data_IF_391276200940
#
_entry.id   IF_391276200940
#
_cell.length_a   1.000
_cell.length_b   1.000
_cell.length_c   1.000
_cell.angle_alpha   90.00
_cell.angle_beta   90.00
_cell.angle_gamma   90.00
#
_symmetry.space_group_name_H-M   'P 1'
#
loop_
_entity.id
_entity.type
_entity.pdbx_description
1 polymer ?
#
# COMPACT_ATOMS: atom_id res chain seq x y z
N UNK A 1 -33.43 21.34 9.62
CA UNK A 1 -32.58 21.02 8.39
C UNK A 1 -31.01 21.46 8.75
N UNK A 2 -30.66 22.01 9.88
CA UNK A 2 -29.43 22.45 10.37
C UNK A 2 -28.65 21.58 10.53
N UNK A 3 -29.03 20.40 11.39
CA UNK A 3 -28.60 18.84 11.68
C UNK A 3 -27.30 18.16 10.73
N UNK A 4 -28.22 17.92 9.63
CA UNK A 4 -28.10 17.23 8.73
C UNK A 4 -26.89 18.07 7.96
N UNK A 5 -26.38 19.14 7.81
CA UNK A 5 -25.20 19.91 7.57
C UNK A 5 -24.15 19.78 8.14
N UNK A 6 -24.45 19.69 9.65
CA UNK A 6 -23.59 19.72 10.56
C UNK A 6 -22.53 18.38 10.51
N UNK A 7 -23.59 17.39 10.28
CA UNK A 7 -22.60 15.94 10.08
C UNK A 7 -21.82 16.13 8.34
N UNK A 8 -22.41 16.76 7.56
CA UNK A 8 -21.59 15.98 6.11
C UNK A 8 -20.22 17.24 6.55
N UNK A 9 -20.13 18.66 7.43
CA UNK A 9 -19.76 19.68 7.20
C UNK A 9 -18.11 18.85 8.54
N UNK A 10 -18.68 17.87 9.33
CA UNK A 10 -17.60 17.38 10.23
C UNK A 10 -17.44 16.48 9.79
N UNK A 11 -17.84 15.74 8.29
CA UNK A 11 -17.50 14.26 8.03
C UNK A 11 -15.51 15.04 7.15
N UNK A 12 -16.05 16.12 6.39
CA UNK A 12 -15.06 17.24 5.41
C UNK A 12 -13.95 17.67 6.39
N UNK A 13 -14.26 18.14 7.62
CA UNK A 13 -13.12 18.79 8.61
C UNK A 13 -12.19 17.60 9.09
N UNK A 14 -12.50 16.16 9.15
CA UNK A 14 -11.49 14.89 9.23
C UNK A 14 -11.07 14.56 8.68
N UNK A 15 -10.91 15.25 7.43
CA UNK A 15 -10.01 15.09 6.55
C UNK A 15 -8.67 15.87 6.31
N UNK A 16 -8.56 16.83 7.05
CA UNK A 16 -7.89 17.86 6.80
C UNK A 16 -6.45 17.99 7.61
N UNK A 17 -6.16 16.58 8.84
CA UNK A 17 -5.50 16.27 9.64
C UNK A 17 -4.54 15.39 8.98
N UNK A 18 -4.57 15.04 7.74
CA UNK A 18 -3.06 13.91 7.05
C UNK A 18 -1.87 14.21 6.77
N UNK A 19 -1.70 15.15 7.25
CA UNK A 19 -0.44 15.91 6.62
C UNK A 19 0.96 15.32 6.57
N UNK A 20 1.01 14.05 7.57
CA UNK A 20 2.54 13.34 7.80
C UNK A 20 2.59 12.07 7.04
N UNK A 21 1.40 11.86 6.20
CA UNK A 21 1.93 10.28 5.54
C UNK A 21 2.53 10.48 3.98
N UNK A 22 3.55 9.69 4.37
CA UNK A 22 4.06 9.28 2.86
C UNK A 22 2.81 8.92 1.93
N UNK A 23 2.75 9.78 0.77
CA UNK A 23 1.86 9.86 -0.04
C UNK A 23 2.09 8.73 -1.03
N UNK A 24 2.75 7.69 -0.87
CA UNK A 24 3.13 6.48 -1.85
C UNK A 24 2.81 5.48 -1.03
N UNK A 25 2.72 5.76 0.06
CA UNK A 25 2.28 4.67 1.21
C UNK A 25 0.90 4.69 1.08
N UNK A 26 0.33 5.58 0.87
CA UNK A 26 -1.15 5.71 1.41
C UNK A 26 -1.66 5.61 0.00
N UNK A 27 -1.00 6.06 -1.55
CA UNK A 27 -1.46 5.47 -2.67
C UNK A 27 -1.11 3.74 -2.85
N UNK A 28 -0.20 3.01 -2.06
CA UNK A 28 -0.13 1.63 -2.10
C UNK A 28 -1.27 0.92 -1.16
N UNK A 29 -1.50 1.31 -0.16
CA UNK A 29 -2.76 0.97 0.73
C UNK A 29 -4.06 1.43 0.05
N UNK A 30 -3.97 2.07 -0.62
CA UNK A 30 -5.52 3.04 -1.20
C UNK A 30 -5.71 1.86 -2.57
N UNK A 31 -5.20 1.68 -2.96
CA UNK A 31 -5.08 0.98 -4.37
C UNK A 31 -5.88 -0.82 -4.41
N UNK A 32 -6.62 -1.03 -5.29
CA UNK A 32 -6.64 -2.69 -5.31
C UNK A 32 -6.22 -3.16 -6.74
N UNK A 33 -5.48 -4.16 -6.37
CA UNK A 33 -5.48 -5.46 -8.15
C UNK A 33 -6.98 -6.08 -8.44
N UNK A 34 -7.18 -6.29 -9.21
CA UNK A 34 -7.91 -6.77 -10.09
C UNK A 34 -7.69 -8.61 -10.12
N UNK A 35 -8.52 -9.20 -8.54
CA UNK A 35 -8.34 -10.21 -8.41
C UNK A 35 -9.35 -10.70 -7.65
N UNK A 36 -9.81 -12.14 -7.89
CA UNK A 36 -10.78 -12.66 -8.14
C UNK A 36 -11.07 -13.84 -8.91
N UNK A 37 -12.31 -14.51 -9.06
CA UNK A 37 -12.36 -15.66 -9.91
C UNK A 37 -12.04 -15.33 -11.50
N UNK A 38 -11.95 -16.43 -12.01
CA UNK A 38 -11.30 -16.40 -13.49
C UNK A 38 -12.33 -15.98 -14.15
N UNK A 39 -13.24 -15.77 -14.19
CA UNK A 39 -15.00 -15.07 -14.94
C UNK A 39 -14.86 -13.77 -14.06
N UNK A 40 -14.56 -13.06 -13.13
CA UNK A 40 -14.26 -12.57 -12.77
C UNK A 40 -13.57 -11.33 -13.29
N UNK A 41 -12.32 -11.58 -13.47
CA UNK A 41 -11.06 -10.90 -13.98
C UNK A 41 -11.35 -10.97 -15.14
N UNK A 42 -11.54 -12.04 -15.82
CA UNK A 42 -11.77 -11.97 -17.40
C UNK A 42 -12.78 -10.91 -18.00
N UNK A 43 -13.70 -10.60 -17.11
CA UNK A 43 -14.73 -9.55 -17.16
C UNK A 43 -14.52 -7.71 -16.95
N UNK A 44 -12.99 -8.14 -15.90
CA UNK A 44 -12.71 -6.62 -15.65
C UNK A 44 -13.26 -6.62 -14.49
N UNK A 45 -13.40 -7.35 -13.92
CA UNK A 45 -14.52 -6.46 -12.59
C UNK A 45 -15.93 -6.08 -12.59
N UNK A 46 -16.30 -6.20 -14.08
CA UNK A 46 -17.30 -5.29 -13.93
C UNK A 46 -18.67 -6.38 -13.95
N UNK A 47 -18.71 -6.95 -12.50
CA UNK A 47 -19.83 -7.62 -12.39
C UNK A 47 -21.08 -7.12 -11.33
N UNK A 48 -21.07 -5.77 -10.76
CA UNK A 48 -21.22 -5.33 -9.61
C UNK A 48 -23.31 -5.79 -9.86
N UNK A 49 -23.73 -5.56 -10.70
CA UNK A 49 -25.03 -5.97 -11.11
C UNK A 49 -25.78 -7.36 -11.36
N UNK A 50 -24.25 -8.03 -12.52
CA UNK A 50 -23.98 -9.24 -12.90
C UNK A 50 -24.37 -10.41 -12.03
N UNK A 51 -23.52 -10.13 -10.44
CA UNK A 51 -23.76 -11.25 -9.27
C UNK A 51 -23.08 -12.75 -9.28
N UNK A 52 -24.22 -13.34 -8.92
CA UNK A 52 -23.42 -14.69 -9.04
C UNK A 52 -21.89 -14.95 -9.44
N UNK A 53 -21.30 -14.69 -8.80
CA UNK A 53 -19.85 -14.84 -8.31
C UNK A 53 -19.28 -14.64 -7.14
N UNK A 54 -18.46 -15.25 -6.53
CA UNK A 54 -17.69 -15.39 -5.10
C UNK A 54 -17.11 -13.78 -5.09
N UNK A 55 -16.40 -13.25 -6.01
CA UNK A 55 -15.89 -12.08 -5.86
C UNK A 55 -16.41 -10.65 -6.24
N UNK A 56 -17.24 -10.73 -6.16
CA UNK A 56 -18.70 -10.09 -6.10
C UNK A 56 -19.13 -9.34 -4.60
N UNK A 57 -18.83 -10.06 -3.73
CA UNK A 57 -18.82 -10.06 -2.48
C UNK A 57 -18.02 -8.64 -1.64
N UNK A 58 -16.86 -8.68 -1.91
CA UNK A 58 -16.16 -7.14 -2.07
C UNK A 58 -16.89 -6.21 -2.91
N UNK A 59 -17.23 -6.22 -4.05
CA UNK A 59 -17.62 -5.13 -4.70
C UNK A 59 -19.37 -4.73 -4.59
N UNK A 60 -19.70 -5.30 -4.58
CA UNK A 60 -21.53 -5.37 -4.10
C UNK A 60 -22.50 -6.81 -3.54
N UNK A 61 -22.45 -6.72 -2.47
CA UNK A 61 -22.70 -7.61 -1.24
C UNK A 61 -24.21 -8.40 -1.83
N UNK A 62 -24.93 -7.74 -2.66
CA UNK A 62 -26.48 -8.30 -3.18
C UNK A 62 -26.29 -9.54 -4.37
N UNK A 63 -24.83 -9.50 -4.79
CA UNK A 63 -24.60 -10.43 -6.06
C UNK A 63 -24.23 -11.55 -5.28
N UNK A 64 -23.93 -11.73 -4.27
CA UNK A 64 -24.21 -13.19 -3.67
C UNK A 64 -25.80 -13.93 -3.67
N UNK A 65 -26.53 -12.78 -3.08
CA UNK A 65 -28.12 -13.29 -3.34
C UNK A 65 -28.68 -14.16 -4.54
N UNK A 66 -28.09 -13.48 -5.56
CA UNK A 66 -28.08 -14.70 -6.54
C UNK A 66 -27.93 -16.21 -6.57
N UNK A 67 -26.89 -16.40 -5.74
CA UNK A 67 -26.77 -18.44 -5.78
C UNK A 67 -28.27 -18.58 -5.28
N UNK A 68 -28.13 -19.72 -6.34
CA UNK A 68 -28.83 -21.07 -5.96
C UNK A 68 -29.07 -22.28 -5.58
N UNK A 69 -27.47 -22.41 -5.48
CA UNK A 69 -27.24 -23.52 -5.24
C UNK A 69 -25.69 -23.30 -4.22
N UNK A 70 -25.59 -23.55 -3.19
CA UNK A 70 -23.73 -23.63 -2.73
C UNK A 70 -22.75 -24.03 -3.68
N UNK A 71 -22.01 -23.40 -2.96
CA UNK A 71 -20.59 -23.16 -4.45
C UNK A 71 -19.51 -23.16 -3.50
N UNK A 72 -18.30 -23.41 -3.99
CA UNK A 72 -16.83 -23.21 -3.25
C UNK A 72 -16.18 -22.97 -4.51
N UNK A 73 -15.42 -21.80 -4.47
CA UNK A 73 -14.49 -21.47 -5.53
C UNK A 73 -12.57 -21.23 -4.37
N UNK A 74 -11.58 -21.29 -5.16
CA UNK A 74 -10.74 -21.26 -5.23
C UNK A 74 -9.87 -20.74 -6.50
N UNK A 75 -8.81 -19.55 -6.45
CA UNK A 75 -7.97 -19.36 -7.22
C UNK A 75 -6.24 -19.02 -6.62
N UNK A 76 -5.60 -19.45 -8.04
CA UNK A 76 -4.22 -19.29 -7.67
C UNK A 76 -3.57 -18.63 -8.80
N UNK A 77 -2.45 -17.80 -8.59
CA UNK A 77 -1.69 -17.03 -9.82
C UNK A 77 -0.09 -17.25 -10.20
N UNK A 78 -0.09 -16.81 -11.02
CA UNK A 78 1.81 -16.97 -10.97
C UNK A 78 2.36 -15.64 -11.71
N UNK A 79 2.81 -15.10 -10.84
CA UNK A 79 3.70 -13.42 -10.62
C UNK A 79 5.28 -13.54 -11.67
N UNK A 80 5.42 -13.40 -13.17
CA UNK A 80 6.61 -13.08 -13.37
C UNK A 80 7.24 -11.90 -13.63
N UNK A 81 8.01 -11.38 -12.87
CA UNK A 81 8.90 -10.49 -13.48
C UNK A 81 9.96 -10.44 -14.06
N UNK A 82 9.74 -10.39 -15.65
CA UNK A 82 10.76 -10.96 -16.31
C UNK A 82 12.69 -10.36 -16.70
N UNK A 83 12.32 -9.35 -16.26
CA UNK A 83 13.82 -8.52 -15.96
C UNK A 83 14.29 -8.19 -14.70
N UNK A 84 13.95 -8.61 -13.46
CA UNK A 84 13.88 -8.71 -12.32
C UNK A 84 15.46 -9.39 -12.23
N UNK A 85 16.02 -8.61 -11.48
CA UNK A 85 17.43 -9.43 -10.25
C UNK A 85 16.81 -10.16 -9.53
N UNK A 86 17.32 -11.04 -9.17
CA UNK A 86 17.13 -12.21 -7.91
C UNK A 86 17.48 -10.88 -6.67
N UNK A 87 16.89 -10.83 -5.63
CA UNK A 87 17.26 -9.90 -4.32
C UNK A 87 16.73 -10.71 -2.96
N UNK A 88 18.12 -11.39 -2.68
CA UNK A 88 17.73 -12.35 -1.52
C UNK A 88 17.30 -13.31 -1.85
N UNK A 89 15.89 -13.23 -0.62
CA UNK A 89 15.12 -14.58 -1.23
C UNK A 89 13.87 -14.19 -2.05
N UNK A 90 13.81 -12.97 -2.87
CA UNK A 90 12.81 -12.81 -3.70
C UNK A 90 13.06 -13.29 -5.18
N UNK A 91 12.73 -14.21 -5.66
CA UNK A 91 12.60 -14.66 -6.58
C UNK A 91 11.61 -14.53 -7.80
N UNK A 92 12.19 -14.10 -9.19
CA UNK A 92 11.53 -13.46 -10.57
C UNK A 92 10.01 -14.23 -10.46
N UNK A 93 9.99 -15.32 -10.10
CA UNK A 93 8.79 -16.16 -10.37
C UNK A 93 7.92 -16.69 -9.22
N UNK A 94 6.90 -16.14 -8.67
CA UNK A 94 6.33 -16.67 -7.88
C UNK A 94 4.43 -16.93 -7.54
N UNK A 95 4.52 -18.36 -7.17
CA UNK A 95 2.94 -18.77 -7.32
C UNK A 95 2.47 -17.65 -5.87
N UNK A 96 1.17 -17.11 -6.40
CA UNK A 96 0.34 -16.66 -5.10
C UNK A 96 -0.68 -17.80 -5.39
N UNK A 97 -1.49 -17.71 -4.12
CA UNK A 97 -2.74 -18.09 -3.57
C UNK A 97 -3.99 -16.82 -3.28
N UNK A 98 -4.88 -16.61 -4.37
CA UNK A 98 -5.41 -15.41 -4.58
C UNK A 98 -6.87 -14.83 -3.57
N UNK A 99 -7.50 -16.26 -4.14
CA UNK A 99 -8.72 -16.27 -3.70
C UNK A 99 -9.50 -17.70 -3.55
N UNK A 100 -10.25 -17.77 -2.12
CA UNK A 100 -10.96 -19.17 -1.40
C UNK A 100 -12.33 -18.59 -0.61
N UNK A 101 -12.86 -19.46 -1.01
CA UNK A 101 -14.42 -19.17 -0.43
C UNK A 101 -15.69 -19.62 -0.47
N UNK A 102 -16.66 -19.69 -0.50
CA UNK A 102 -17.88 -20.78 -0.48
C UNK A 102 -18.62 -19.92 -0.07
N UNK A 103 -20.15 -20.07 -0.83
CA UNK A 103 -21.64 -19.58 -0.40
C UNK A 103 -22.51 -21.26 -0.08
N UNK A 104 -23.27 -20.70 1.20
CA UNK A 104 -24.04 -21.50 1.42
C UNK A 104 -25.59 -20.95 0.81
N UNK A 105 -26.38 -21.86 -0.12
CA UNK A 105 -27.47 -21.55 -0.53
C UNK A 105 -28.76 -21.97 0.79
N UNK A 106 -29.66 -21.51 1.25
CA UNK A 106 -30.70 -21.76 2.06
C UNK A 106 -31.84 -21.56 0.99
N UNK A 107 -32.92 -22.87 0.45
CA UNK A 107 -33.39 -22.13 0.08
C UNK A 107 -34.77 -22.18 1.02
N UNK A 108 -35.77 -20.86 0.98
CA UNK A 108 -36.98 -20.81 1.90
C UNK A 108 -38.42 -20.53 1.00
N UNK A 109 -38.88 -19.59 1.27
CA UNK A 109 -40.35 -19.70 0.65
C UNK A 109 -40.17 -19.15 -0.43
N UNK A 110 -41.21 -18.83 -1.15
CA UNK A 110 -41.62 -18.67 -2.43
C UNK A 110 -41.76 -16.64 -2.38
N UNK A 111 -41.90 -16.00 -1.46
CA UNK A 111 -41.57 -14.65 -1.35
C UNK A 111 -40.08 -14.41 -1.34
N UNK A 112 -39.66 -14.78 -0.05
CA UNK A 112 -37.55 -15.11 0.12
C UNK A 112 -37.04 -16.24 -0.47
N UNK A 113 -36.72 -16.21 -1.71
CA UNK A 113 -36.64 -17.47 -2.30
C UNK A 113 -35.78 -18.02 -1.56
N UNK A 114 -34.35 -17.54 -1.32
CA UNK A 114 -33.10 -17.80 -0.77
C UNK A 114 -32.61 -16.59 0.15
N UNK A 115 -31.74 -17.67 1.21
CA UNK A 115 -31.11 -16.82 1.96
C UNK A 115 -29.71 -17.49 2.35
N UNK A 116 -28.50 -16.67 1.94
CA UNK A 116 -27.29 -17.04 1.36
C UNK A 116 -26.54 -16.41 2.39
N UNK A 117 -25.23 -16.98 2.78
CA UNK A 117 -24.57 -17.15 3.31
C UNK A 117 -23.16 -17.48 2.80
N UNK A 118 -21.81 -16.50 2.67
CA UNK A 118 -20.79 -16.69 2.48
C UNK A 118 -19.69 -15.92 3.05
N UNK A 119 -18.45 -16.77 2.71
CA UNK A 119 -16.99 -16.13 3.29
C UNK A 119 -15.94 -16.50 2.04
N UNK A 120 -15.20 -15.39 1.86
CA UNK A 120 -14.28 -14.99 0.98
C UNK A 120 -13.11 -14.97 1.38
N UNK A 121 -11.80 -15.50 1.63
CA UNK A 121 -10.46 -14.44 1.37
C UNK A 121 -10.23 -13.76 -0.18
N UNK A 122 -9.59 -13.32 -0.19
CA UNK A 122 -9.09 -12.58 -1.26
C UNK A 122 -7.87 -11.90 -0.65
N UNK A 123 -6.71 -11.97 -1.89
CA UNK A 123 -5.59 -10.69 -1.84
C UNK A 123 -6.25 -9.85 -2.57
N UNK A 124 -6.52 -8.84 -1.79
CA UNK A 124 -6.46 -7.23 -2.57
C UNK A 124 -5.74 -6.58 -3.16
N UNK A 125 -4.42 -6.91 -2.49
CA UNK A 125 -3.41 -6.07 -3.36
C UNK A 125 -1.94 -6.98 -3.13
N UNK A 126 -0.92 -6.89 -3.96
CA UNK A 126 0.14 -7.95 -3.99
C UNK A 126 1.13 -6.76 -4.13
N UNK A 127 2.12 -6.56 -3.12
CA UNK A 127 3.36 -5.52 -3.36
C UNK A 127 4.64 -5.85 -3.69
N UNK A 128 4.96 -6.98 -4.28
CA UNK A 128 5.99 -7.94 -4.75
C UNK A 128 6.56 -6.87 -6.07
N UNK A 129 7.50 -6.30 -5.64
CA UNK A 129 7.86 -5.25 -7.02
C UNK A 129 9.67 -5.27 -6.92
N UNK A 130 10.08 -5.24 -7.65
CA UNK A 130 11.97 -5.33 -8.18
C UNK A 130 12.29 -4.32 -8.70
N UNK A 131 12.97 -3.41 -8.11
CA UNK A 131 14.14 -2.65 -8.96
C UNK A 131 15.52 -2.27 -8.78
N UNK A 132 15.93 -2.22 -9.54
CA UNK A 132 17.69 -2.49 -9.71
C UNK A 132 17.95 -1.61 -11.01
N UNK A 133 18.91 -0.46 -10.41
CA UNK A 133 19.81 0.36 -11.16
C UNK A 133 21.13 0.13 -10.83
N UNK A 134 22.00 -0.50 -11.26
CA UNK A 134 23.30 -0.49 -11.14
C UNK A 134 24.14 0.66 -12.02
N UNK A 135 25.63 1.04 -11.63
CA UNK A 135 26.61 1.91 -12.47
C UNK A 135 25.88 3.15 -12.74
N UNK A 136 24.62 3.55 -12.60
CA UNK A 136 24.25 5.11 -13.26
C UNK A 136 25.42 6.35 -12.96
N UNK A 137 25.32 6.73 -13.67
CA UNK A 137 26.14 7.77 -13.26
C UNK A 137 25.66 9.25 -12.95
N UNK A 138 26.00 9.79 -12.02
CA UNK A 138 25.52 11.26 -10.90
C UNK A 138 25.70 12.01 -12.22
N UNK A 139 24.49 13.34 -12.01
CA UNK A 139 24.65 14.25 -12.76
C UNK A 139 24.83 15.38 -12.06
N UNK A 140 25.77 16.05 -12.44
CA UNK A 140 27.06 16.98 -11.90
C UNK A 140 27.91 16.39 -10.81
N UNK A 141 27.71 15.51 -10.78
CA UNK A 141 28.66 15.14 -9.31
C UNK A 141 27.33 14.65 -7.97
N UNK A 142 26.36 14.83 -8.00
CA UNK A 142 25.70 15.49 -7.09
C UNK A 142 25.41 14.09 -6.50
N UNK A 143 25.51 13.50 -4.97
CA UNK A 143 25.96 12.87 -3.91
C UNK A 143 24.08 12.90 -3.42
N UNK A 144 24.04 11.37 -2.55
CA UNK A 144 22.40 11.65 -2.06
C UNK A 144 23.03 12.66 -0.22
N UNK A 145 24.37 12.67 0.06
CA UNK A 145 24.38 13.66 0.82
C UNK A 145 24.30 15.31 0.62
N UNK A 146 23.68 15.32 -0.88
CA UNK A 146 22.96 16.80 -0.79
C UNK A 146 21.60 17.36 -0.34
N UNK A 147 20.56 16.13 -0.61
CA UNK A 147 19.87 16.01 -0.09
C UNK A 147 19.70 16.35 1.50
N UNK A 148 20.54 15.20 2.42
CA UNK A 148 21.00 15.37 3.57
C UNK A 148 21.48 16.46 4.16
N UNK A 149 22.53 17.61 3.80
CA UNK A 149 22.70 18.88 3.76
C UNK A 149 21.38 19.71 3.67
N UNK A 150 20.60 19.63 2.68
CA UNK A 150 19.43 20.49 2.18
C UNK A 150 18.16 20.11 3.97
N UNK A 151 18.19 18.78 4.34
CA UNK A 151 17.92 18.03 5.33
C UNK A 151 18.10 19.05 6.52
N UNK A 152 19.17 18.88 6.56
CA UNK A 152 19.83 19.93 8.05
C UNK A 152 19.88 21.60 8.10
N UNK A 153 19.11 22.08 7.32
CA UNK A 153 18.45 23.58 7.15
C UNK A 153 16.94 23.59 7.60
N UNK A 154 16.38 24.10 8.76
CA UNK A 154 15.38 24.39 9.34
C UNK A 154 14.62 25.27 9.72
N UNK A 155 13.34 26.31 9.77
CA UNK A 155 13.42 27.47 10.09
C UNK A 155 14.59 28.44 10.18
N UNK A 156 15.15 28.56 9.35
CA UNK A 156 16.38 29.66 8.67
C UNK A 156 17.83 29.90 9.56
N UNK A 157 17.48 28.29 10.51
CA UNK A 157 19.25 27.91 10.49
C UNK A 157 19.75 26.72 10.48
N UNK A 158 20.81 26.49 10.23
CA UNK A 158 21.60 24.92 10.34
C UNK A 158 21.20 24.37 11.53
N UNK A 159 20.81 23.22 11.69
CA UNK A 159 21.05 22.26 12.67
C UNK A 159 22.03 21.54 13.19
N UNK A 160 21.92 21.85 14.30
CA UNK A 160 23.16 21.56 15.23
C UNK A 160 22.84 19.49 15.04
N UNK A 161 23.91 18.97 14.71
CA UNK A 161 23.64 17.77 14.21
C UNK A 161 24.54 16.22 15.79
N UNK A 162 25.41 17.26 15.70
CA UNK A 162 26.23 16.80 17.02
C UNK A 162 25.48 15.90 18.15
N UNK A 163 25.90 14.81 18.18
CA UNK A 163 25.01 13.51 19.36
C UNK A 163 25.11 14.36 20.85
N UNK A 164 23.43 14.25 20.99
CA UNK A 164 22.95 14.35 21.79
C UNK A 164 22.45 16.35 21.73
N UNK A 165 22.67 16.96 20.83
CA UNK A 165 21.51 17.98 20.19
C UNK A 165 20.20 17.91 19.86
N UNK A 166 19.66 18.64 20.49
CA UNK A 166 18.10 18.74 20.51
C UNK A 166 17.55 19.26 18.93
N UNK A 167 18.31 19.85 18.57
CA UNK A 167 18.18 19.41 16.63
C UNK A 167 18.10 18.50 16.16
N UNK A 168 18.64 17.33 16.17
CA UNK A 168 18.58 16.16 15.91
C UNK A 168 17.31 15.44 15.80
N UNK A 169 16.45 15.97 16.85
CA UNK A 169 14.77 15.95 16.52
C UNK A 169 13.95 16.44 15.53
N UNK A 170 14.71 17.75 14.80
CA UNK A 170 14.37 18.22 13.91
C UNK A 170 14.14 18.14 12.40
N UNK A 171 15.32 17.09 12.27
CA UNK A 171 15.66 16.28 11.16
C UNK A 171 15.40 14.86 10.95
N UNK A 172 15.77 13.88 9.54
CA UNK A 172 15.49 13.22 9.28
C UNK A 172 16.63 11.92 9.75
N UNK A 173 16.56 10.97 10.50
CA UNK A 173 17.49 9.62 10.82
C UNK A 173 18.67 9.50 9.64
N UNK A 174 18.28 9.99 8.85
CA UNK A 174 18.62 9.66 7.03
C UNK A 174 20.30 11.02 7.49
N UNK A 175 19.71 12.36 7.69
CA UNK A 175 20.48 13.30 7.64
C UNK A 175 21.24 12.74 9.13
N UNK A 176 20.91 12.32 9.90
CA UNK A 176 22.03 11.99 11.19
C UNK A 176 23.08 11.07 10.95
N UNK A 177 22.29 10.04 10.53
CA UNK A 177 23.29 8.79 10.05
C UNK A 177 24.55 9.56 8.67
N UNK A 178 24.18 10.19 7.87
CA UNK A 178 24.82 11.15 7.24
C UNK A 178 25.79 11.88 8.19
N UNK A 179 25.45 12.74 8.94
CA UNK A 179 26.28 13.09 9.70
C UNK A 179 27.22 12.14 10.36
N UNK A 180 27.04 11.06 10.87
CA UNK A 180 27.75 10.30 11.55
C UNK A 180 29.23 9.61 10.83
N UNK A 181 28.42 9.18 9.65
CA UNK A 181 29.27 8.84 8.61
C UNK A 181 29.91 9.76 7.29
N UNK A 182 29.94 10.78 7.91
CA UNK A 182 30.79 11.79 7.41
C UNK A 182 30.65 12.11 6.05
N UNK A 183 29.64 11.95 5.41
CA UNK A 183 29.19 12.24 4.10
C UNK A 183 28.53 13.91 4.17
N UNK A 184 28.06 14.56 5.46
CA UNK A 184 28.04 15.82 5.46
C UNK A 184 29.05 16.19 6.55
N UNK A 185 30.58 17.48 6.06
CA UNK A 185 30.96 17.80 7.21
C UNK A 185 30.32 18.94 7.40
N UNK A 186 30.39 19.68 8.71
CA UNK A 186 30.03 20.95 9.41
C UNK A 186 31.20 21.55 8.87
N UNK A 187 30.39 23.41 8.81
CA UNK A 187 31.42 25.03 8.63
C UNK A 187 31.08 25.52 9.25
N UNK A 188 32.09 26.14 9.96
CA UNK A 188 32.32 26.95 11.07
C UNK A 188 32.45 28.20 10.68
N UNK A 189 32.27 29.51 11.14
CA UNK A 189 33.14 30.83 11.08
C UNK A 189 34.17 30.92 11.86
N UNK A 190 35.03 31.93 11.98
CA UNK A 190 35.74 32.22 12.62
C UNK A 190 35.50 32.43 13.60
N UNK A 191 34.20 32.72 14.79
CA UNK A 191 33.57 32.37 15.66
C UNK A 191 33.55 31.16 16.25
N UNK A 192 33.23 29.92 15.51
CA UNK A 192 33.08 28.71 16.18
C UNK A 192 31.60 28.78 15.66
N UNK A 193 30.49 29.83 14.96
CA UNK A 193 29.48 29.03 14.72
C UNK A 193 29.54 28.42 14.08
N UNK A 194 27.95 27.57 13.52
CA UNK A 194 28.17 26.61 12.13
C UNK A 194 27.06 27.41 11.36
N UNK A 195 27.67 27.32 10.19
CA UNK A 195 27.69 28.29 8.98
C UNK A 195 26.78 27.57 7.84
N UNK A 196 26.97 26.26 7.99
CA UNK A 196 26.77 25.44 7.01
C UNK A 196 27.05 23.56 6.84
N UNK A 197 26.74 23.08 5.96
CA UNK A 197 27.50 22.01 6.04
C UNK A 197 27.70 21.75 4.72
N UNK A 198 29.07 20.93 4.00
CA UNK A 198 29.72 20.61 3.08
C UNK A 198 29.65 19.10 2.53
N UNK A 199 28.33 18.86 1.46
CA UNK A 199 27.99 17.69 0.75
C UNK A 199 29.18 16.88 -0.08
N UNK A 200 29.50 15.65 0.11
CA UNK A 200 30.44 14.79 -0.71
C UNK A 200 29.64 14.83 -2.18
N UNK A 201 30.77 14.85 -3.57
CA UNK A 201 30.32 14.62 -4.47
C UNK A 201 30.49 12.69 -4.44
N UNK A 202 29.54 12.50 -5.53
CA UNK A 202 30.02 10.95 -6.20
C UNK A 202 29.81 10.84 -8.14
N UNK A 203 30.11 10.35 -8.15
CA UNK A 203 30.83 10.14 -9.47
C UNK A 203 29.34 9.00 -10.18
N UNK A 204 28.93 7.92 -9.30
CA UNK A 204 28.68 6.85 -10.00
C UNK A 204 27.35 6.21 -8.80
N UNK A 205 26.03 5.78 -8.89
CA UNK A 205 24.86 4.84 -7.97
C UNK A 205 24.94 3.46 -8.20
N UNK A 206 24.33 3.01 -7.43
CA UNK A 206 23.74 1.72 -7.62
C UNK A 206 22.28 1.69 -6.64
N UNK A 207 21.30 1.66 -7.00
CA UNK A 207 19.85 1.66 -6.15
C UNK A 207 19.50 0.52 -6.35
N UNK A 208 18.71 -0.50 -5.40
CA UNK A 208 17.81 -1.91 -5.48
C UNK A 208 16.70 -1.42 -4.37
N UNK A 209 16.12 -2.12 -4.95
CA UNK A 209 14.56 -1.95 -3.77
C UNK A 209 13.64 -3.33 -4.07
N UNK A 210 13.38 -3.92 -3.09
CA UNK A 210 12.60 -5.21 -3.18
C UNK A 210 11.87 -4.82 -2.26
N UNK A 211 10.54 -5.12 -2.55
CA UNK A 211 9.23 -4.87 -1.89
C UNK A 211 8.37 -6.55 -2.04
N UNK A 212 7.77 -6.94 -1.19
CA UNK A 212 6.99 -7.91 -0.61
C UNK A 212 5.83 -7.75 0.55
N UNK A 213 4.53 -9.06 0.25
CA UNK A 213 3.47 -8.80 1.07
C UNK A 213 2.54 -8.58 0.44
N UNK A 214 1.22 -7.98 0.84
CA UNK A 214 0.22 -7.46 0.29
C UNK A 214 -0.75 -7.27 0.94
N UNK A 215 -2.04 -7.24 0.94
CA UNK A 215 -2.76 -6.94 1.58
C UNK A 215 -4.50 -8.01 1.54
N UNK A 216 -4.26 -8.70 2.60
CA UNK A 216 -5.74 -9.96 2.47
C UNK A 216 -6.90 -9.26 3.13
N UNK A 217 -8.20 -9.55 2.10
CA UNK A 217 -9.60 -9.07 2.50
C UNK A 217 -10.28 -10.71 2.90
N UNK A 218 -10.94 -10.44 3.95
CA UNK A 218 -11.74 -11.42 4.83
C UNK A 218 -13.25 -10.87 4.49
N UNK A 219 -14.09 -11.47 3.80
CA UNK A 219 -15.70 -11.24 3.51
C UNK A 219 -16.48 -11.99 4.15
N UNK A 220 -17.31 -11.44 5.22
CA UNK A 220 -18.34 -12.60 5.28
C UNK A 220 -19.77 -11.59 5.23
N UNK A 221 -20.24 -12.32 4.39
CA UNK A 221 -21.82 -11.98 3.73
C UNK A 221 -23.03 -12.89 3.81
N UNK A 222 -24.04 -11.92 4.12
CA UNK A 222 -25.26 -12.26 4.31
C UNK A 222 -25.93 -11.56 3.46
N UNK A 223 -26.80 -12.50 2.56
CA UNK A 223 -27.66 -11.79 1.33
C UNK A 223 -29.25 -12.91 1.24
N UNK A 224 -29.36 -12.26 0.72
CA UNK A 224 -31.03 -12.38 0.49
C UNK A 224 -31.74 -12.19 -0.99
N UNK A 225 -32.20 -13.21 -1.30
CA UNK A 225 -33.11 -13.20 -2.60
C UNK A 225 -34.85 -12.97 -2.57
N UNK A 226 -35.49 -11.74 -2.86
CA UNK A 226 -36.80 -11.43 -3.13
C UNK A 226 -37.39 -12.20 -4.84
N UNK A 227 -37.98 -13.04 -4.58
CA UNK A 227 -38.86 -13.64 -5.80
C UNK A 227 -37.86 -13.87 -7.22
N UNK A 228 -36.73 -13.56 -7.05
CA UNK A 228 -35.50 -13.78 -8.18
C UNK A 228 -35.80 -12.29 -9.08
N UNK A 229 -36.02 -11.32 -8.40
CA UNK A 229 -36.33 -9.85 -8.33
C UNK A 229 -35.57 -8.79 -7.68
N UNK A 230 -35.73 -8.77 -6.48
CA UNK A 230 -34.75 -7.58 -5.92
C UNK A 230 -33.80 -8.82 -4.76
N UNK A 231 -32.32 -8.43 -4.83
CA UNK A 231 -31.55 -8.99 -4.03
C UNK A 231 -30.51 -7.72 -3.09
N UNK A 232 -30.45 -8.34 -1.77
CA UNK A 232 -29.93 -7.49 -0.78
C UNK A 232 -28.94 -8.30 -0.14
N UNK A 233 -27.53 -7.51 0.10
CA UNK A 233 -26.76 -8.43 1.07
C UNK A 233 -25.85 -6.69 1.82
N UNK A 234 -25.30 -7.71 2.43
CA UNK A 234 -24.41 -7.10 3.85
C UNK A 234 -23.35 -7.88 3.47
N UNK A 235 -22.12 -7.02 4.11
CA UNK A 235 -20.75 -7.57 3.61
C UNK A 235 -20.02 -6.92 4.73
N UNK A 236 -19.36 -7.73 5.93
CA UNK A 236 -18.22 -7.11 7.05
C UNK A 236 -16.86 -7.56 6.04
N UNK A 237 -16.40 -6.71 5.98
CA UNK A 237 -15.04 -6.94 5.79
C UNK A 237 -13.68 -6.97 6.78
N UNK A 238 -12.70 -7.75 6.73
CA UNK A 238 -11.44 -7.74 7.87
C UNK A 238 -10.11 -7.48 6.27
N UNK A 239 -9.27 -6.49 7.04
CA UNK A 239 -7.84 -6.46 6.61
C UNK A 239 -6.95 -7.08 6.91
N UNK A 240 -5.79 -7.48 6.84
CA UNK A 240 -4.38 -7.64 7.43
C UNK A 240 -3.99 -7.37 5.97
N UNK A 241 -2.76 -6.27 6.97
CA UNK A 241 -1.84 -5.66 5.54
C UNK A 241 -0.39 -5.87 6.29
N UNK A 242 0.49 -6.18 4.95
CA UNK A 242 1.58 -6.90 5.62
C UNK A 242 2.57 -6.48 4.39
N UNK A 243 3.22 -4.97 4.56
CA UNK A 243 4.63 -4.65 3.39
C UNK A 243 5.55 -4.73 3.78
N UNK A 244 6.72 -5.26 3.64
CA UNK A 244 7.86 -5.18 4.18
C UNK A 244 8.53 -4.23 2.37
N UNK A 245 9.51 -3.38 2.74
CA UNK A 245 10.51 -3.04 1.52
C UNK A 245 11.92 -3.32 2.11
N UNK A 246 13.12 -3.36 1.24
CA UNK A 246 14.26 -3.68 1.45
C UNK A 246 14.95 -2.38 0.54
N UNK A 247 15.77 -1.55 0.46
CA UNK A 247 16.29 -0.47 -0.20
C UNK A 247 17.58 -0.58 -0.25
N UNK A 248 18.38 -1.04 -0.72
CA UNK A 248 20.57 -1.10 -0.73
C UNK A 248 20.65 0.05 -1.78
N UNK A 249 21.61 0.87 -1.13
CA UNK A 249 22.08 2.38 -1.67
C UNK A 249 23.60 2.42 -1.91
N UNK A 250 24.43 2.72 -3.12
CA UNK A 250 25.56 2.70 -2.71
C UNK A 250 26.00 3.56 -3.56
N UNK A 251 27.18 4.34 -2.92
CA UNK A 251 27.43 5.84 -4.02
C UNK A 251 29.17 5.11 -4.26
N UNK A 252 29.91 5.74 -5.50
CA UNK A 252 31.08 5.85 -6.11
C UNK A 252 31.57 7.62 -5.23
N UNK A 253 31.96 7.68 -4.23
CA UNK A 253 32.24 9.05 -3.78
C UNK A 253 33.63 9.24 -4.48
N UNK A 254 34.12 10.44 -4.55
CA UNK A 254 35.37 11.11 -5.23
C UNK A 254 35.23 12.49 -4.66
N UNK A 255 36.50 12.33 -3.83
CA UNK A 255 37.53 13.75 -3.26
C UNK A 255 37.95 14.80 -4.11
N UNK A 256 38.34 15.74 -3.67
CA UNK A 256 39.35 17.01 -4.46
C UNK A 256 40.38 16.44 -4.82
N UNK A 257 40.65 15.44 -4.22
CA UNK A 257 42.30 14.28 -5.22
C UNK A 257 41.86 13.33 -5.70
N UNK A 258 40.61 13.65 -6.63
CA UNK A 258 39.71 11.99 -7.15
C UNK A 258 40.59 11.11 -6.54
N UNK A 259 40.38 10.70 -5.13
CA UNK A 259 40.57 9.08 -4.24
C UNK A 259 39.12 8.93 -4.54
N UNK A 260 38.89 7.62 -4.69
CA UNK A 260 37.37 7.24 -4.50
C UNK A 260 36.94 6.86 -3.32
N UNK A 261 36.06 6.52 -2.57
CA UNK A 261 35.42 5.72 -1.58
C UNK A 261 34.32 5.12 -2.21
N UNK A 262 33.55 3.99 -1.20
CA UNK A 262 32.46 3.54 -1.71
C UNK A 262 31.51 3.64 -0.31
N UNK A 263 30.33 4.61 -0.37
CA UNK A 263 29.29 3.96 0.91
C UNK A 263 28.02 3.64 0.60
N UNK A 264 27.94 2.56 1.62
CA UNK A 264 26.48 1.53 1.92
C UNK A 264 25.50 2.50 2.36
N UNK A 265 24.18 2.40 1.74
CA UNK A 265 23.71 2.73 2.58
C UNK A 265 22.15 1.16 2.86
N UNK A 266 21.84 0.25 3.77
CA UNK A 266 20.50 -0.22 3.69
C UNK A 266 19.50 0.49 4.03
N UNK A 267 18.32 0.58 4.21
CA UNK A 267 16.79 0.79 4.78
C UNK A 267 16.62 -0.53 4.20
N UNK A 268 15.40 -0.94 5.75
CA UNK A 268 14.33 -1.72 5.41
C UNK A 268 12.98 -1.17 6.30
N UNK A 269 12.30 -1.13 5.62
CA UNK A 269 10.81 -0.72 6.50
C UNK A 269 9.68 -1.78 6.44
N UNK A 270 8.78 -2.35 7.28
CA UNK A 270 7.91 -2.78 7.90
C UNK A 270 6.74 -2.03 8.01
N UNK A 271 5.51 -2.07 7.32
CA UNK A 271 3.80 -1.69 7.63
C UNK A 271 2.84 -2.61 7.52
N UNK A 272 2.56 -3.19 9.36
CA UNK A 272 1.55 -4.45 9.19
C UNK A 272 0.73 -3.68 10.66
N UNK A 273 -0.55 -4.39 9.82
CA UNK A 273 -1.87 -4.08 10.50
C UNK A 273 -3.12 -4.89 10.50
N UNK A 274 -4.04 -3.87 10.75
CA UNK A 274 -5.37 -4.50 10.10
C UNK A 274 -6.07 -3.53 10.04
N UNK A 275 -7.60 -3.73 9.37
CA UNK A 275 -8.31 -2.60 9.25
C UNK A 275 -9.97 -3.40 8.86
N UNK A 276 -10.73 -3.16 8.65
CA UNK A 276 -12.07 -3.40 8.35
C UNK A 276 -13.48 -2.14 7.91
N UNK A 277 -14.08 -3.04 7.14
CA UNK A 277 -15.09 -2.07 6.26
C UNK A 277 -16.48 -2.55 6.58
N UNK A 278 -17.36 -2.15 6.32
CA UNK A 278 -19.09 -2.98 5.88
C UNK A 278 -18.80 -2.31 5.22
N UNK A 279 -20.14 -3.34 4.12
CA UNK A 279 -20.57 -2.89 2.37
C UNK A 279 -22.25 -3.27 2.38
N UNK A 280 -23.32 -2.44 1.91
CA UNK A 280 -24.42 -2.66 1.59
C UNK A 280 -24.55 -2.72 0.00
N UNK A 281 -25.50 -3.98 -0.17
CA UNK A 281 -25.54 -3.94 -1.52
C UNK A 281 -27.05 -4.08 -2.12
N UNK A 282 -27.46 -3.87 -2.97
CA UNK A 282 -28.92 -4.14 -3.78
C UNK A 282 -28.58 -3.95 -4.87
N UNK A 283 -29.59 -5.22 -5.80
CA UNK A 283 -29.53 -5.65 -6.97
C UNK A 283 -30.99 -6.13 -7.72
N UNK A 284 -31.82 -5.08 -8.37
CA UNK A 284 -33.21 -4.95 -8.87
C UNK A 284 -33.14 -5.56 -10.21
N UNK A 285 -33.88 -6.52 -10.52
CA UNK A 285 -34.44 -7.36 -11.83
C UNK A 285 -35.94 -6.69 -11.94
N UNK A 286 -36.04 -5.63 -12.21
CA UNK A 286 -37.42 -5.04 -12.82
C UNK A 286 -38.42 -5.77 -13.43
N UNK A 287 -38.31 -6.44 -14.67
CA UNK A 287 -39.07 -7.12 -15.52
C UNK A 287 -38.46 -8.57 -15.44
N UNK A 288 -39.45 -9.59 -14.86
CA UNK A 288 -39.27 -11.11 -15.01
C UNK A 288 -39.04 -11.61 -16.30
N UNK A 289 -39.18 -10.89 -17.93
CA UNK A 289 -38.74 -11.41 -18.89
C UNK A 289 -37.44 -10.95 -19.46
N UNK A 290 -37.01 -9.99 -18.70
CA UNK A 290 -35.40 -8.88 -18.59
C UNK A 290 -34.38 -9.76 -18.45
N UNK A 291 -33.33 -9.82 -19.25
CA UNK A 291 -32.25 -9.97 -18.23
C UNK A 291 -31.89 -8.65 -17.55
N UNK A 292 -32.55 -7.51 -17.91
CA UNK A 292 -31.97 -5.93 -17.16
C UNK A 292 -31.78 -6.28 -16.05
N UNK A 293 -30.97 -6.11 -15.12
CA UNK A 293 -30.87 -5.65 -14.10
C UNK A 293 -29.94 -4.29 -13.35
N UNK A 294 -30.21 -3.67 -12.49
CA UNK A 294 -29.77 -2.72 -11.91
C UNK A 294 -29.38 -2.96 -10.58
N UNK A 295 -27.56 -2.20 -10.10
CA UNK A 295 -27.36 -2.56 -8.79
C UNK A 295 -26.49 -1.32 -8.45
N UNK A 296 -26.93 -1.55 -7.20
CA UNK A 296 -26.31 -0.50 -6.19
C UNK A 296 -25.41 -0.90 -5.11
N UNK A 297 -24.88 -0.36 -4.61
CA UNK A 297 -23.42 -0.80 -3.87
C UNK A 297 -23.25 0.92 -2.89
N UNK A 298 -23.14 0.54 -1.52
CA UNK A 298 -22.04 1.77 -0.61
C UNK A 298 -21.35 0.73 0.23
N UNK A 299 -20.34 1.23 0.54
CA UNK A 299 -18.99 0.92 0.94
C UNK A 299 -18.67 1.97 2.41
N UNK A 300 -18.00 1.98 3.50
CA UNK A 300 -17.31 2.35 4.50
C UNK A 300 -16.27 2.62 4.13
N UNK A 301 -15.75 3.84 4.64
CA UNK A 301 -13.91 3.69 4.07
C UNK A 301 -13.32 2.66 4.97
N UNK A 302 -12.16 2.01 4.69
CA UNK A 302 -11.72 0.80 5.51
C UNK A 302 -11.00 1.67 6.33
N UNK A 303 -11.34 1.38 7.81
CA UNK A 303 -11.03 1.57 9.18
C UNK A 303 -9.17 1.08 9.09
N UNK A 304 -8.03 1.88 9.46
CA UNK A 304 -6.85 0.66 9.38
C UNK A 304 -6.34 0.73 10.61
N UNK A 305 -5.46 0.02 11.27
CA UNK A 305 -5.21 0.59 12.34
C UNK A 305 -3.82 -0.72 11.82
N UNK A 306 -2.82 0.61 11.29
CA UNK A 306 -1.33 -0.01 11.05
C UNK A 306 0.22 0.88 11.91
N UNK A 307 0.90 -0.24 11.99
CA UNK A 307 2.39 0.03 12.86
C UNK A 307 3.29 0.02 11.76
N UNK A 308 4.07 1.11 11.98
CA UNK A 308 5.07 1.10 10.64
C UNK A 308 6.52 1.11 11.83
N UNK A 309 7.41 0.07 11.34
CA UNK A 309 8.80 -0.04 11.60
C UNK A 309 10.06 0.09 10.52
N UNK A 310 10.80 0.94 10.74
CA UNK A 310 12.01 1.49 9.67
C UNK A 310 13.57 1.33 10.59
N UNK A 311 14.27 0.25 9.65
CA UNK A 311 15.55 0.68 10.24
C UNK A 311 16.23 0.87 8.89
N UNK A 312 17.54 2.20 9.63
CA UNK A 312 19.00 2.50 8.65
C UNK A 312 19.70 2.24 8.79
N UNK A 313 20.92 1.32 7.90
CA UNK A 313 21.81 1.25 8.41
C UNK A 313 22.81 1.95 7.35
N UNK A 314 23.75 2.69 7.63
CA UNK A 314 25.13 3.26 6.89
C UNK A 314 26.24 2.68 7.18
N UNK A 315 27.02 2.37 6.15
CA UNK A 315 28.45 2.25 6.18
C UNK A 315 29.67 3.49 5.26
N UNK A 316 30.20 4.02 5.82
CA UNK A 316 31.09 4.88 5.08
C UNK A 316 32.68 4.60 5.13
N UNK A 317 33.54 5.09 4.45
CA UNK A 317 34.34 4.91 4.16
C UNK A 317 35.51 5.26 5.28
N UNK A 318 35.17 6.70 5.69
CA UNK A 318 35.12 7.31 6.20
C UNK A 318 35.46 7.15 7.80
#
# INVERSE_FOLDING_TARGET
MKRKYFLALASLTLCGSLSAQDIYKVEALSGSDLNGTARYVGMGGAMNALGADLSTIGTNPAGIGMYRRSDVAFTGSATVQPNGEEFGDINRARGSFDQAGFVYSCKMDDKLRFVNVAFNYQKRRNFKNYIGLNNIATKDGMSQSWQMMDLAYYGDKWLDLSPGSDDCNKTTPLTIVGYDAQLITPQYDADGKLTGYIPSFANKYAYQRAQWGGIQQYDFNISFNWKDQIYAGLTFGAYNVNLHSRTNYAEELVDSKNNTGEYYMSQAESLSGAGFDVKLGIIVRPLEDSPFRFGVSIATPIFFDLTQSSYLYMNSPY
#
